data_IF_395109388889
#
_entry.id   IF_395109388889
#
_cell.length_a   1.000
_cell.length_b   1.000
_cell.length_c   1.000
_cell.angle_alpha   90.00
_cell.angle_beta   90.00
_cell.angle_gamma   90.00
#
_symmetry.space_group_name_H-M   'P 1'
#
loop_
_entity.id
_entity.type
_entity.pdbx_description
1 polymer ?
#
# COMPACT_ATOMS: atom_id res chain seq x y z
N UNK A 1 20.95 24.63 4.11
CA UNK A 1 19.69 23.46 3.17
C UNK A 1 18.80 23.45 3.47
N UNK A 2 17.45 24.04 3.02
CA UNK A 2 16.19 24.45 3.48
C UNK A 2 15.02 22.75 3.31
N UNK A 3 15.39 22.13 2.12
CA UNK A 3 14.79 21.25 2.16
C UNK A 3 15.18 19.78 2.78
N UNK A 4 16.33 19.59 3.26
CA UNK A 4 16.86 19.04 3.93
C UNK A 4 16.36 18.89 5.57
N UNK A 5 16.62 20.60 6.04
CA UNK A 5 15.60 20.70 7.04
C UNK A 5 14.31 20.21 7.16
N UNK A 6 13.40 20.15 6.56
CA UNK A 6 11.93 20.04 6.04
C UNK A 6 11.72 19.07 6.03
N UNK A 7 12.16 18.02 5.03
CA UNK A 7 11.59 16.63 4.79
C UNK A 7 13.08 15.33 4.35
N UNK A 8 13.97 15.76 5.26
CA UNK A 8 15.27 14.81 5.60
C UNK A 8 15.91 14.85 4.62
N UNK A 9 17.46 14.85 4.83
CA UNK A 9 18.35 14.12 3.95
C UNK A 9 18.00 13.20 2.54
N UNK A 10 17.99 13.61 1.47
CA UNK A 10 17.28 13.20 0.35
C UNK A 10 18.58 13.50 -0.89
N UNK A 11 19.09 12.65 -1.88
CA UNK A 11 19.30 12.83 -3.04
C UNK A 11 18.33 13.83 -4.07
N UNK A 12 18.38 15.15 -4.41
CA UNK A 12 17.76 15.48 -5.27
C UNK A 12 18.18 15.59 -6.22
N UNK A 13 17.78 15.40 -7.38
CA UNK A 13 18.39 15.91 -8.55
C UNK A 13 18.16 17.42 -9.44
N UNK A 14 19.22 17.77 -9.70
CA UNK A 14 18.77 19.43 -10.70
C UNK A 14 18.01 18.93 -11.42
N UNK A 15 16.78 20.06 -11.77
CA UNK A 15 15.88 20.00 -12.73
C UNK A 15 16.30 20.63 -13.82
N UNK A 16 16.01 19.70 -15.12
CA UNK A 16 16.49 20.69 -16.22
C UNK A 16 15.69 21.74 -16.75
N UNK A 17 16.40 22.74 -17.57
CA UNK A 17 15.93 24.00 -17.86
C UNK A 17 15.13 23.84 -19.50
N UNK A 18 13.52 23.19 -19.04
CA UNK A 18 12.69 23.63 -19.35
C UNK A 18 11.24 24.22 -19.35
N UNK A 19 10.63 24.92 -20.19
CA UNK A 19 9.42 25.39 -19.82
C UNK A 19 8.28 24.12 -19.00
N UNK A 20 8.75 24.50 -17.84
CA UNK A 20 7.49 24.07 -16.69
C UNK A 20 5.99 24.43 -16.31
N UNK A 21 5.14 23.36 -16.68
CA UNK A 21 3.99 23.44 -16.31
C UNK A 21 3.54 23.39 -14.58
N UNK A 22 2.97 24.53 -14.17
CA UNK A 22 3.11 24.70 -12.79
C UNK A 22 1.43 24.81 -12.39
N UNK A 23 1.32 23.99 -11.24
CA UNK A 23 -0.59 24.25 -10.75
C UNK A 23 -0.80 25.32 -9.52
N UNK A 24 -1.04 26.07 -10.06
CA UNK A 24 -1.80 27.05 -9.56
C UNK A 24 -1.59 26.54 -7.64
N UNK A 25 -2.67 25.57 -7.66
CA UNK A 25 -2.60 25.17 -6.10
C UNK A 25 -1.88 24.96 -5.08
N UNK A 26 -0.81 24.18 -5.62
CA UNK A 26 0.62 23.79 -5.09
C UNK A 26 1.50 24.78 -5.04
N UNK A 27 1.45 25.94 -6.31
CA UNK A 27 2.84 27.12 -6.02
C UNK A 27 2.08 27.54 -4.38
N UNK A 28 0.63 28.36 -4.33
CA UNK A 28 -0.07 28.45 -3.22
C UNK A 28 0.47 27.62 -2.13
N UNK A 29 0.28 26.70 -2.11
CA UNK A 29 0.59 26.07 -0.87
C UNK A 29 2.26 25.67 -0.47
N UNK A 30 2.86 25.43 -1.29
CA UNK A 30 4.48 26.20 -1.36
C UNK A 30 4.51 27.43 -0.74
N UNK A 31 3.81 28.27 -1.47
CA UNK A 31 4.43 30.03 -1.02
C UNK A 31 3.62 29.74 0.53
N UNK A 32 2.83 29.34 0.99
CA UNK A 32 2.62 29.83 2.41
C UNK A 32 3.11 28.98 3.19
N UNK A 33 4.32 27.55 2.95
CA UNK A 33 4.67 26.88 3.51
C UNK A 33 6.18 27.47 3.79
N UNK A 34 6.58 27.91 2.91
CA UNK A 34 7.98 28.65 2.52
C UNK A 34 7.56 30.30 2.30
N UNK A 35 7.19 30.74 3.46
CA UNK A 35 6.96 32.13 2.91
C UNK A 35 7.66 32.87 3.60
N UNK A 36 8.27 32.79 4.68
CA UNK A 36 9.52 33.65 4.94
C UNK A 36 11.17 33.39 4.35
N UNK A 37 11.45 32.24 3.64
CA UNK A 37 12.66 32.16 2.78
C UNK A 37 12.30 32.38 1.15
N UNK A 38 10.98 32.82 1.14
CA UNK A 38 10.47 33.51 -0.35
C UNK A 38 10.55 34.98 -0.01
N UNK A 39 10.16 35.33 0.99
CA UNK A 39 10.35 37.37 1.30
C UNK A 39 11.68 37.24 1.26
N UNK A 40 12.56 36.62 2.38
CA UNK A 40 14.35 36.85 1.96
C UNK A 40 14.67 36.84 0.50
N UNK A 41 14.27 35.71 -0.33
CA UNK A 41 14.97 35.60 -1.86
C UNK A 41 14.49 37.22 -1.98
N UNK A 42 13.32 37.70 -1.95
CA UNK A 42 12.49 38.77 -2.71
C UNK A 42 12.90 40.25 -2.21
N UNK A 43 13.64 40.00 -1.22
CA UNK A 43 14.87 41.50 -0.51
C UNK A 43 15.70 41.51 -1.09
N UNK A 44 16.43 40.24 -1.71
CA UNK A 44 17.90 40.42 -2.49
C UNK A 44 17.71 41.31 -3.90
N UNK A 45 18.40 42.27 -4.11
CA UNK A 45 18.51 42.92 -5.19
C UNK A 45 19.38 41.89 -6.42
N UNK A 46 20.70 41.31 -5.87
CA UNK A 46 21.40 40.26 -6.64
C UNK A 46 21.07 39.26 -5.87
N UNK A 47 21.78 37.95 -6.73
CA UNK A 47 21.53 36.41 -6.38
C UNK A 47 22.63 36.56 -5.01
N UNK A 48 22.10 36.07 -4.01
CA UNK A 48 22.25 35.56 -2.62
C UNK A 48 22.46 33.99 -1.96
N UNK A 49 23.36 33.92 -1.10
CA UNK A 49 23.19 32.31 -0.55
C UNK A 49 22.29 31.66 -0.12
N UNK A 50 21.35 32.40 0.51
CA UNK A 50 20.12 32.09 0.65
C UNK A 50 19.02 32.18 -0.32
N UNK A 51 18.82 32.66 -1.45
CA UNK A 51 18.07 32.72 -2.28
C UNK A 51 17.79 31.17 -2.68
N UNK A 52 16.37 31.16 -3.08
CA UNK A 52 15.36 29.89 -3.42
C UNK A 52 15.28 29.97 -5.06
N UNK A 53 15.75 28.92 -5.45
CA UNK A 53 15.57 28.42 -6.68
C UNK A 53 14.33 27.72 -7.13
N UNK A 54 13.26 28.25 -7.51
CA UNK A 54 11.60 28.75 -7.22
C UNK A 54 11.31 26.77 -8.38
N UNK A 55 12.20 26.78 -9.00
CA UNK A 55 11.57 25.43 -10.11
C UNK A 55 12.31 23.99 -9.64
N UNK A 56 13.32 24.15 -8.28
CA UNK A 56 13.70 22.69 -7.32
C UNK A 56 12.93 22.90 -6.62
N UNK A 57 12.62 24.50 -5.75
CA UNK A 57 11.51 23.95 -4.67
C UNK A 57 10.35 23.40 -5.02
N UNK A 58 9.60 23.65 -6.02
CA UNK A 58 8.28 23.56 -6.45
C UNK A 58 8.52 21.66 -6.49
N UNK A 59 9.67 20.96 -7.36
CA UNK A 59 9.37 20.20 -7.63
C UNK A 59 9.81 19.00 -6.23
N UNK A 60 10.78 20.13 -5.45
CA UNK A 60 10.89 19.01 -4.50
C UNK A 60 9.72 19.10 -3.43
N UNK A 61 8.94 20.24 -3.76
CA UNK A 61 7.84 20.39 -2.50
C UNK A 61 6.42 19.47 -3.15
N UNK A 62 6.03 19.37 -4.05
CA UNK A 62 5.52 18.04 -5.17
C UNK A 62 5.24 16.89 -4.55
N UNK A 63 6.88 16.38 -4.99
CA UNK A 63 7.19 14.83 -4.80
C UNK A 63 7.60 14.78 -3.56
N UNK A 64 7.72 15.79 -2.42
CA UNK A 64 7.80 15.26 -0.70
C UNK A 64 6.92 15.70 0.13
N UNK A 65 6.07 16.28 -0.32
CA UNK A 65 5.51 17.24 0.70
C UNK A 65 3.96 15.76 1.09
N UNK A 66 4.14 15.14 2.16
CA UNK A 66 3.02 14.02 2.02
C UNK A 66 1.72 14.34 3.78
N UNK A 67 0.55 13.73 3.68
CA UNK A 67 -0.18 13.40 4.43
C UNK A 67 -0.04 12.60 5.14
N UNK A 68 -1.63 12.42 6.73
CA UNK A 68 -1.01 11.54 7.15
C UNK A 68 -2.34 10.94 6.88
N UNK A 69 -2.49 9.68 6.34
CA UNK A 69 -3.96 9.06 5.89
C UNK A 69 -4.87 8.16 7.37
N UNK A 70 -5.84 8.50 7.06
CA UNK A 70 -7.11 7.69 8.13
C UNK A 70 -6.70 5.88 8.17
N UNK A 71 -6.95 5.23 9.47
CA UNK A 71 -7.17 4.10 9.58
C UNK A 71 -8.30 3.33 8.67
N UNK A 72 -9.34 4.21 8.56
CA UNK A 72 -10.70 3.95 7.79
C UNK A 72 -10.48 3.97 6.79
N UNK A 73 -9.65 4.69 6.09
CA UNK A 73 -9.19 4.81 4.27
C UNK A 73 -8.02 3.67 4.07
N UNK A 74 -6.72 3.29 4.98
CA UNK A 74 -5.96 2.56 4.77
C UNK A 74 -6.87 1.10 5.14
N UNK A 75 -8.01 0.64 5.50
CA UNK A 75 -8.82 -0.22 6.11
C UNK A 75 -9.53 -0.51 4.34
N UNK A 76 -10.04 0.21 3.87
CA UNK A 76 -10.86 0.58 3.22
C UNK A 76 -10.11 0.14 1.50
N UNK A 77 -8.61 0.56 2.04
CA UNK A 77 -7.81 0.05 0.64
C UNK A 77 -7.60 -1.38 0.39
N UNK A 78 -7.68 -1.84 1.94
CA UNK A 78 -7.53 -3.84 1.60
C UNK A 78 -8.75 -4.50 1.81
N UNK A 79 -10.04 -3.48 1.93
CA UNK A 79 -11.27 -4.11 1.88
C UNK A 79 -11.81 -4.13 0.76
N UNK A 80 -11.36 -5.16 -0.39
CA UNK A 80 -11.40 -4.98 -1.81
C UNK A 80 -12.94 -5.37 -2.35
N UNK A 81 -13.71 -6.09 -1.76
CA UNK A 81 -14.86 -6.44 -1.33
C UNK A 81 -15.65 -5.40 -1.33
N UNK A 82 -15.38 -4.41 -0.59
CA UNK A 82 -16.58 -3.73 0.08
C UNK A 82 -17.47 -4.79 1.16
N UNK A 83 -16.92 -5.75 1.81
CA UNK A 83 -17.71 -6.00 2.71
C UNK A 83 -17.46 -5.41 4.07
N UNK A 84 -17.08 -4.59 4.39
CA UNK A 84 -16.44 -4.26 5.84
C UNK A 84 -15.92 -5.21 6.56
N UNK A 85 -14.92 -5.78 6.03
CA UNK A 85 -14.12 -7.16 6.75
C UNK A 85 -13.28 -7.33 6.18
N UNK A 86 -12.16 -7.87 6.61
CA UNK A 86 -11.37 -8.69 6.07
C UNK A 86 -11.24 -9.67 5.80
N UNK A 87 -11.58 -10.48 4.51
CA UNK A 87 -11.15 -11.93 4.13
C UNK A 87 -9.75 -12.19 4.82
N UNK A 88 -9.71 -13.63 4.35
CA UNK A 88 -8.28 -14.03 4.53
C UNK A 88 -7.19 -13.81 3.19
N UNK A 89 -8.19 -13.92 2.15
CA UNK A 89 -7.16 -13.28 0.70
C UNK A 89 -6.26 -12.03 0.90
N UNK A 90 -7.53 -11.00 1.58
CA UNK A 90 -6.84 -9.55 1.88
C UNK A 90 -6.09 -9.42 2.89
N UNK A 91 -6.04 -10.08 4.27
CA UNK A 91 -5.40 -10.33 4.95
C UNK A 91 -3.70 -11.06 4.49
N UNK A 92 -3.84 -11.92 3.48
CA UNK A 92 -2.61 -12.74 2.95
C UNK A 92 -2.11 -11.05 2.17
N UNK A 93 -2.92 -10.53 1.77
CA UNK A 93 -2.19 -9.22 0.63
C UNK A 93 -1.75 -8.23 1.65
N UNK A 94 -2.41 -7.88 2.90
CA UNK A 94 -1.98 -7.08 3.87
C UNK A 94 -0.34 -7.61 3.81
N UNK A 95 -0.73 -8.95 4.78
CA UNK A 95 0.27 -9.54 5.25
C UNK A 95 1.86 -9.66 4.30
N UNK A 96 1.72 -9.23 2.75
CA UNK A 96 2.49 -9.55 2.32
C UNK A 96 3.51 -8.51 2.10
N UNK A 97 2.53 -7.49 2.07
CA UNK A 97 3.41 -5.97 1.92
C UNK A 97 3.75 -5.39 3.10
N UNK A 98 3.81 -6.07 4.52
CA UNK A 98 4.31 -5.91 6.05
C UNK A 98 5.54 -6.46 5.86
N UNK A 99 5.26 -7.82 6.06
CA UNK A 99 6.13 -9.11 6.03
C UNK A 99 7.32 -9.65 4.83
N UNK A 100 8.34 -9.32 5.48
CA UNK A 100 9.10 -10.02 4.09
C UNK A 100 8.62 -11.39 3.03
N UNK A 101 9.05 -11.23 1.87
CA UNK A 101 9.10 -12.60 1.23
C UNK A 101 9.88 -13.46 0.88
N UNK A 102 10.02 -15.08 1.35
CA UNK A 102 8.30 -15.48 1.50
C UNK A 102 7.89 -15.45 2.41
N UNK A 103 6.42 -15.20 2.65
CA UNK A 103 5.49 -14.77 3.54
C UNK A 103 5.99 -16.57 4.72
N UNK A 104 6.16 -16.08 5.99
CA UNK A 104 6.52 -17.52 6.92
C UNK A 104 5.30 -17.30 7.20
N UNK A 105 5.31 -18.74 7.99
CA UNK A 105 4.28 -19.26 8.48
C UNK A 105 4.31 -18.38 10.23
N UNK A 106 5.38 -18.06 10.91
CA UNK A 106 4.78 -17.51 11.96
C UNK A 106 4.73 -16.33 11.80
N UNK A 107 4.77 -15.25 10.65
CA UNK A 107 4.01 -14.27 10.41
C UNK A 107 2.42 -14.22 10.62
N UNK A 108 2.10 -15.19 9.48
CA UNK A 108 0.32 -15.31 9.27
C UNK A 108 -0.12 -15.69 11.53
N UNK A 109 0.68 -16.78 11.46
CA UNK A 109 0.50 -16.96 13.41
C UNK A 109 0.35 -15.93 13.94
N UNK A 110 1.49 -15.00 14.28
CA UNK A 110 1.60 -13.86 15.02
C UNK A 110 0.11 -12.67 14.34
N UNK A 111 -0.01 -12.61 13.40
CA UNK A 111 -1.32 -11.75 13.12
C UNK A 111 -2.56 -12.55 13.53
N UNK A 112 -2.57 -13.53 13.74
CA UNK A 112 -3.84 -14.38 14.36
C UNK A 112 -3.42 -13.70 15.73
N UNK A 113 -2.66 -14.32 16.49
CA UNK A 113 -2.60 -14.28 17.57
C UNK A 113 -3.02 -12.61 18.24
N UNK A 114 -2.12 -11.73 17.52
CA UNK A 114 -3.24 -10.35 17.45
C UNK A 114 -4.82 -10.04 17.36
N UNK A 115 -4.99 -10.75 16.03
CA UNK A 115 -6.01 -10.55 15.77
C UNK A 115 -7.18 -10.94 17.08
N UNK A 116 -6.71 -12.03 17.63
CA UNK A 116 -7.29 -13.13 18.78
C UNK A 116 -7.77 -12.41 19.86
N UNK A 117 -6.45 -11.83 20.50
CA UNK A 117 -6.37 -11.25 21.32
C UNK A 117 -7.29 -10.01 21.50
N UNK A 118 -7.18 -8.93 20.30
CA UNK A 118 -8.03 -8.18 19.92
C UNK A 118 -9.64 -8.27 20.13
N UNK A 119 -10.30 -9.39 19.79
CA UNK A 119 -11.58 -9.70 19.69
C UNK A 119 -11.73 -10.13 20.82
N UNK A 120 -10.99 -10.30 21.95
CA UNK A 120 -11.87 -10.93 23.42
C UNK A 120 -11.79 -9.85 24.40
N UNK A 121 -11.35 -8.17 23.90
CA UNK A 121 -10.75 -7.36 24.73
C UNK A 121 -12.73 -6.90 24.95
N UNK A 122 -12.82 -6.12 26.29
CA UNK A 122 -14.29 -6.23 26.35
C UNK A 122 -14.88 -4.76 25.63
N UNK A 123 -13.93 -4.00 25.55
CA UNK A 123 -14.18 -2.72 24.97
C UNK A 123 -15.49 -3.09 23.32
N UNK A 124 -14.46 -4.05 22.48
CA UNK A 124 -14.83 -4.50 21.55
C UNK A 124 -16.06 -4.86 21.15
N UNK A 125 -16.15 -5.95 22.43
CA UNK A 125 -17.28 -6.88 22.36
C UNK A 125 -19.00 -5.83 22.71
N UNK A 126 -18.18 -5.11 23.12
CA UNK A 126 -19.99 -4.15 23.80
C UNK A 126 -20.05 -3.11 22.35
N UNK A 127 -18.79 -2.71 21.69
CA UNK A 127 -19.06 -2.25 20.67
C UNK A 127 -20.05 -3.26 19.28
N UNK A 128 -18.72 -4.14 19.23
CA UNK A 128 -20.07 -5.02 17.98
C UNK A 128 -21.11 -6.07 18.10
N UNK A 129 -21.69 -5.42 19.46
CA UNK A 129 -22.87 -5.79 19.93
C UNK A 129 -24.24 -4.48 19.83
N UNK A 130 -23.26 -3.53 19.88
CA UNK A 130 -24.26 -2.45 19.54
C UNK A 130 -24.38 -1.83 18.17
N UNK A 131 -22.98 -2.22 17.14
CA UNK A 131 -23.09 -1.98 15.65
C UNK A 131 -23.66 -3.62 14.87
N UNK A 132 -24.02 -3.04 13.83
CA UNK A 132 -24.92 -4.46 12.54
C UNK A 132 -23.54 -5.36 12.48
N UNK A 133 -23.41 -6.52 12.89
CA UNK A 133 -22.97 -7.76 13.03
C UNK A 133 -22.43 -7.88 11.50
N UNK A 134 -21.16 -7.40 10.89
CA UNK A 134 -20.52 -8.24 9.59
C UNK A 134 -20.22 -9.40 10.30
N UNK A 135 -20.60 -9.99 8.39
CA UNK A 135 -20.20 -11.73 8.86
C UNK A 135 -19.22 -11.30 7.48
N UNK A 136 -18.09 -12.18 7.47
CA UNK A 136 -17.26 -12.46 6.52
C UNK A 136 -17.92 -13.92 5.35
N UNK A 137 -18.06 -13.01 4.65
CA UNK A 137 -18.83 -14.43 3.67
C UNK A 137 -17.96 -15.53 3.66
N UNK A 138 -18.58 -16.96 3.85
CA UNK A 138 -18.02 -18.19 4.19
C UNK A 138 -17.14 -18.50 3.04
N UNK A 139 -17.19 -18.31 1.84
CA UNK A 139 -16.52 -19.11 0.76
C UNK A 139 -14.85 -17.76 0.50
N UNK A 140 -14.93 -16.88 1.62
CA UNK A 140 -14.14 -16.11 1.94
C UNK A 140 -12.63 -16.24 2.64
N UNK A 141 -13.27 -17.48 3.11
CA UNK A 141 -12.68 -18.14 4.74
C UNK A 141 -11.65 -19.31 4.01
N UNK A 142 -10.60 -19.43 4.19
CA UNK A 142 -9.45 -20.94 4.25
C UNK A 142 -10.42 -21.96 5.17
N UNK A 143 -9.70 -23.19 4.65
CA UNK A 143 -10.87 -24.13 5.28
C UNK A 143 -10.41 -24.54 7.07
N UNK A 144 -9.08 -24.13 6.95
CA UNK A 144 -8.27 -24.28 8.07
C UNK A 144 -8.05 -22.36 8.97
N UNK A 145 -8.97 -21.56 9.32
CA UNK A 145 -8.98 -20.38 9.27
C UNK A 145 -9.97 -20.28 10.20
N UNK A 146 -8.97 -19.95 11.51
CA UNK A 146 -9.68 -19.74 12.54
C UNK A 146 -9.74 -18.31 13.19
N UNK A 147 -9.92 -17.35 12.18
CA UNK A 147 -9.79 -15.82 12.65
C UNK A 147 -11.49 -15.40 12.81
N UNK A 148 -11.17 -14.61 13.89
CA UNK A 148 -12.64 -14.32 14.10
C UNK A 148 -13.13 -13.07 12.86
N UNK A 149 -14.05 -12.28 13.22
CA UNK A 149 -14.49 -11.28 11.39
C UNK A 149 -13.75 -10.55 12.09
N UNK A 150 -12.68 -9.71 11.32
CA UNK A 150 -11.96 -8.65 11.24
C UNK A 150 -12.50 -7.51 10.35
N UNK A 151 -13.02 -7.13 11.51
CA UNK A 151 -13.74 -5.58 10.92
C UNK A 151 -13.36 -4.18 11.29
N UNK A 152 -13.81 -3.05 10.58
CA UNK A 152 -13.38 -2.06 10.89
C UNK A 152 -13.49 -1.36 12.11
N UNK A 153 -14.49 -1.91 12.67
CA UNK A 153 -14.51 -1.57 14.08
C UNK A 153 -12.74 -2.54 15.13
N UNK A 154 -12.82 -3.48 15.23
CA UNK A 154 -11.87 -4.19 15.19
C UNK A 154 -10.64 -3.61 15.43
N UNK A 155 -10.24 -3.65 13.61
CA UNK A 155 -9.01 -2.64 12.96
C UNK A 155 -8.47 -0.99 13.89
N UNK A 156 -9.76 -0.80 14.41
CA UNK A 156 -9.52 0.57 15.18
C UNK A 156 -9.15 0.64 16.74
N UNK A 157 -9.86 -0.61 17.40
CA UNK A 157 -9.69 -0.57 18.77
C UNK A 157 -8.36 -1.61 18.63
N UNK A 158 -7.72 -1.96 18.09
CA UNK A 158 -6.70 -3.01 17.69
C UNK A 158 -5.30 -2.44 17.87
N UNK A 159 -4.87 -1.53 18.98
CA UNK A 159 -3.55 -0.70 18.59
C UNK A 159 -2.46 -1.36 18.54
N UNK A 160 -1.82 -2.54 18.37
CA UNK A 160 -1.23 -3.53 17.37
C UNK A 160 -0.90 -3.17 16.09
N UNK A 161 -2.40 -3.30 15.83
CA UNK A 161 -2.79 -2.96 14.39
C UNK A 161 -3.05 -1.93 13.65
N UNK A 162 -3.37 -0.79 14.23
CA UNK A 162 -3.42 0.32 14.23
C UNK A 162 -1.99 1.50 14.18
N UNK A 163 -1.02 0.48 14.98
CA UNK A 163 0.04 1.08 14.73
C UNK A 163 1.26 0.43 13.61
N UNK A 164 0.56 -0.91 13.19
CA UNK A 164 1.13 -1.20 12.17
C UNK A 164 0.97 -0.42 10.87
N UNK A 165 -0.57 -0.80 10.78
CA UNK A 165 -0.97 0.47 9.88
C UNK A 165 -0.51 1.92 9.76
N UNK A 166 -0.38 2.18 10.61
CA UNK A 166 0.03 4.05 10.37
C UNK A 166 1.90 3.96 9.97
N UNK A 167 2.77 3.10 10.47
CA UNK A 167 3.70 2.49 10.32
C UNK A 167 4.30 2.83 8.94
N UNK A 168 3.11 1.96 8.35
CA UNK A 168 3.49 0.71 6.40
C UNK A 168 2.71 1.73 5.80
N UNK A 169 1.51 2.11 6.21
CA UNK A 169 0.80 2.90 4.86
C UNK A 169 0.34 4.17 5.77
N UNK A 170 0.20 4.65 6.95
CA UNK A 170 -0.02 5.97 7.29
C UNK A 170 0.60 7.85 6.74
N UNK A 171 1.82 7.63 6.25
CA UNK A 171 2.20 8.79 5.26
C UNK A 171 1.96 8.03 3.76
N UNK A 172 1.54 9.41 3.27
CA UNK A 172 1.37 9.26 1.83
C UNK A 172 1.82 10.90 1.16
N UNK A 173 2.36 10.69 -0.08
CA UNK A 173 2.82 11.66 -1.14
C UNK A 173 1.20 12.52 -1.64
N UNK A 174 1.19 13.72 -0.83
CA UNK A 174 0.11 14.71 -1.11
C UNK A 174 -0.04 14.66 -2.70
N UNK A 175 0.91 15.26 -3.26
CA UNK A 175 0.54 15.08 -4.61
C UNK A 175 0.94 14.02 -5.45
N UNK A 176 0.17 13.88 -6.73
CA UNK A 176 0.40 12.87 -7.72
C UNK A 176 2.06 13.18 -8.49
N UNK A 177 2.61 12.14 -8.71
CA UNK A 177 3.66 12.25 -8.98
C UNK A 177 4.60 11.30 -9.62
N UNK A 178 5.12 11.23 -10.93
CA UNK A 178 5.74 9.93 -11.42
C UNK A 178 6.96 10.18 -11.97
N UNK A 179 8.11 9.59 -11.10
CA UNK A 179 9.58 9.99 -11.51
C UNK A 179 9.94 8.97 -12.78
N UNK A 180 9.99 8.72 -14.05
CA UNK A 180 10.37 8.32 -14.79
C UNK A 180 11.60 7.24 -14.74
N UNK A 181 12.38 6.22 -14.05
CA UNK A 181 13.42 5.82 -14.66
C UNK A 181 13.39 5.63 -16.06
N UNK A 182 14.74 5.40 -16.07
CA UNK A 182 15.16 4.23 -17.81
C UNK A 182 14.99 2.84 -17.88
N UNK A 183 14.39 2.47 -16.77
CA UNK A 183 14.50 1.20 -16.06
C UNK A 183 12.75 0.53 -15.55
N UNK A 184 11.92 1.74 -15.53
CA UNK A 184 10.80 1.21 -14.77
C UNK A 184 9.98 1.01 -15.88
N UNK A 185 10.00 -0.47 -15.45
CA UNK A 185 9.07 -1.91 -16.12
C UNK A 185 7.45 -1.34 -15.36
N UNK A 186 6.39 -1.30 -16.36
CA UNK A 186 5.32 -0.96 -16.06
C UNK A 186 4.57 -2.57 -15.75
N UNK A 187 5.12 -3.35 -16.38
CA UNK A 187 4.69 -5.11 -16.31
C UNK A 187 5.35 -5.52 -14.99
N UNK A 188 4.24 -6.87 -14.43
CA UNK A 188 5.18 -8.41 -13.66
C UNK A 188 4.98 -9.12 -14.92
N UNK A 189 5.81 -9.83 -15.29
CA UNK A 189 5.95 -11.18 -16.51
C UNK A 189 6.29 -12.63 -15.34
N UNK A 190 5.48 -13.44 -15.17
CA UNK A 190 5.71 -14.55 -14.48
C UNK A 190 5.01 -15.69 -15.07
N UNK A 191 5.85 -16.52 -15.06
CA UNK A 191 5.44 -18.20 -15.73
C UNK A 191 5.20 -18.77 -14.64
N UNK A 192 4.23 -19.88 -14.99
CA UNK A 192 3.58 -20.75 -13.86
C UNK A 192 4.33 -22.09 -14.34
N UNK A 193 5.21 -22.35 -13.19
CA UNK A 193 6.14 -23.43 -13.03
C UNK A 193 5.10 -24.37 -12.37
N UNK A 194 5.42 -25.49 -12.30
CA UNK A 194 4.88 -26.73 -11.44
C UNK A 194 5.76 -27.12 -9.73
N UNK A 195 6.19 -25.80 -9.49
CA UNK A 195 6.84 -26.19 -8.03
C UNK A 195 5.59 -24.92 -7.84
N UNK A 196 4.94 -25.44 -6.57
CA UNK A 196 4.25 -24.53 -5.99
C UNK A 196 5.02 -23.93 -4.94
N UNK A 197 5.76 -23.57 -4.23
CA UNK A 197 6.48 -22.85 -3.73
C UNK A 197 7.17 -21.75 -4.57
N UNK A 198 7.84 -21.86 -5.80
CA UNK A 198 8.20 -20.57 -6.51
C UNK A 198 6.47 -19.73 -6.95
N UNK A 199 5.56 -20.73 -7.39
CA UNK A 199 4.55 -19.80 -7.59
C UNK A 199 3.96 -19.01 -6.67
N UNK A 200 4.10 -19.45 -5.40
CA UNK A 200 3.42 -18.58 -4.41
C UNK A 200 4.29 -17.68 -4.17
N UNK A 201 5.87 -17.46 -4.09
CA UNK A 201 6.41 -16.55 -3.88
C UNK A 201 6.24 -15.89 -5.05
N UNK A 202 5.91 -15.63 -5.93
CA UNK A 202 5.64 -14.92 -7.07
C UNK A 202 4.63 -14.11 -7.13
N UNK A 203 3.08 -14.65 -6.93
CA UNK A 203 2.05 -14.12 -6.63
C UNK A 203 2.34 -13.13 -5.46
N UNK A 204 2.76 -13.37 -3.81
CA UNK A 204 2.56 -12.84 -2.93
C UNK A 204 3.92 -11.46 -3.20
N UNK A 205 4.83 -11.95 -4.04
CA UNK A 205 5.56 -10.80 -4.70
C UNK A 205 4.67 -9.58 -5.84
N UNK A 206 3.71 -10.07 -6.67
CA UNK A 206 2.60 -9.25 -7.50
C UNK A 206 2.16 -8.47 -6.00
N UNK A 207 1.50 -9.24 -5.56
CA UNK A 207 1.03 -8.64 -4.17
C UNK A 207 1.60 -7.71 -3.50
N UNK A 208 2.56 -7.19 -3.20
CA UNK A 208 3.68 -6.27 -2.65
C UNK A 208 3.82 -5.37 -3.66
N UNK A 209 3.80 -5.75 -4.67
CA UNK A 209 4.75 -4.74 -5.57
C UNK A 209 3.67 -4.59 -7.22
N UNK A 210 2.33 -4.21 -6.98
CA UNK A 210 1.43 -4.36 -7.81
C UNK A 210 2.14 -3.23 -8.86
N UNK A 211 2.27 -3.76 -10.23
CA UNK A 211 2.41 -3.23 -11.48
C UNK A 211 0.76 -2.98 -12.22
N UNK A 212 1.07 -2.09 -13.08
CA UNK A 212 -0.35 -1.79 -13.93
C UNK A 212 -0.66 -3.03 -15.19
N UNK A 213 0.36 -3.82 -15.49
CA UNK A 213 0.25 -5.11 -15.98
C UNK A 213 0.79 -6.27 -15.64
N UNK A 214 -0.42 -7.36 -15.31
CA UNK A 214 0.25 -9.04 -14.69
C UNK A 214 0.36 -9.67 -15.71
N UNK A 215 1.35 -9.83 -16.13
CA UNK A 215 1.13 -11.07 -17.35
C UNK A 215 1.54 -12.80 -16.87
N UNK A 216 0.92 -13.37 -16.46
CA UNK A 216 0.94 -14.82 -16.02
C UNK A 216 0.81 -15.43 -17.19
N UNK A 217 1.67 -16.21 -17.55
CA UNK A 217 1.94 -17.28 -18.45
C UNK A 217 1.80 -18.61 -17.78
N UNK A 218 1.36 -19.62 -18.41
CA UNK A 218 1.20 -20.91 -18.14
C UNK A 218 2.36 -21.71 -18.83
N UNK A 219 3.26 -22.35 -17.82
CA UNK A 219 4.53 -23.18 -18.55
C UNK A 219 4.27 -24.40 -17.34
N UNK A 220 3.21 -24.76 -16.68
CA UNK A 220 3.15 -26.03 -16.36
C UNK A 220 3.34 -27.32 -16.74
N UNK A 221 4.37 -27.97 -16.35
CA UNK A 221 4.73 -29.47 -16.93
C UNK A 221 3.67 -30.92 -16.74
N UNK A 222 2.89 -31.30 -17.94
CA UNK A 222 1.48 -32.03 -17.68
C UNK A 222 2.22 -33.25 -16.97
N UNK A 223 3.15 -33.58 -16.22
CA UNK A 223 3.75 -34.37 -15.73
C UNK A 223 3.18 -34.34 -14.09
N UNK A 224 3.35 -33.35 -13.27
CA UNK A 224 2.91 -32.99 -12.20
C UNK A 224 1.42 -32.66 -11.91
N UNK A 225 0.34 -33.40 -12.15
CA UNK A 225 -1.08 -32.63 -12.46
C UNK A 225 -1.66 -32.64 -10.91
N UNK A 226 -1.15 -33.28 -9.68
CA UNK A 226 -1.59 -32.94 -8.66
C UNK A 226 -1.34 -31.79 -8.45
N UNK A 227 0.06 -31.23 -8.41
CA UNK A 227 0.78 -29.68 -8.40
C UNK A 227 0.04 -29.06 -9.13
N UNK A 228 -0.57 -29.00 -10.28
CA UNK A 228 -0.77 -28.02 -11.41
C UNK A 228 -2.01 -28.21 -11.09
N UNK A 229 -2.94 -28.77 -10.21
CA UNK A 229 -4.04 -28.19 -10.06
C UNK A 229 -4.24 -27.30 -8.92
N UNK A 230 -3.48 -27.84 -7.99
CA UNK A 230 -2.96 -26.63 -6.96
C UNK A 230 -2.73 -25.88 -6.96
N UNK A 231 -2.28 -24.82 -7.90
CA UNK A 231 -1.73 -24.05 -9.07
C UNK A 231 -2.47 -23.12 -9.68
N UNK A 232 -3.65 -24.25 -10.08
CA UNK A 232 -4.88 -23.43 -10.60
C UNK A 232 -5.72 -22.69 -9.59
N UNK A 233 -5.71 -23.64 -8.30
CA UNK A 233 -6.59 -22.90 -7.43
C UNK A 233 -5.67 -21.90 -6.88
N UNK A 234 -4.48 -21.46 -6.61
CA UNK A 234 -3.49 -20.55 -6.12
C UNK A 234 -4.08 -19.67 -7.10
N UNK A 235 -4.16 -20.01 -8.28
CA UNK A 235 -3.75 -18.41 -9.17
C UNK A 235 -5.37 -18.14 -9.28
N UNK A 236 -6.39 -18.69 -8.82
CA UNK A 236 -8.07 -18.24 -8.93
C UNK A 236 -7.99 -17.26 -7.50
N UNK A 237 -7.42 -17.93 -6.49
CA UNK A 237 -7.57 -17.48 -5.17
C UNK A 237 -6.99 -16.03 -4.85
N UNK A 238 -5.29 -15.91 -6.10
CA UNK A 238 -4.71 -14.54 -6.21
C UNK A 238 -5.57 -13.80 -7.27
N UNK A 239 -6.71 -14.33 -7.79
CA UNK A 239 -7.53 -13.27 -8.61
C UNK A 239 -8.58 -12.47 -7.89
N UNK A 240 -8.95 -13.66 -7.38
CA UNK A 240 -10.08 -13.26 -6.13
C UNK A 240 -9.87 -12.19 -5.18
N UNK A 241 -8.40 -12.49 -4.72
CA UNK A 241 -8.13 -10.99 -3.86
C UNK A 241 -7.44 -9.92 -4.82
N UNK A 242 -7.92 -9.60 -5.56
CA UNK A 242 -7.17 -8.66 -6.43
C UNK A 242 -9.15 -8.20 -7.18
N UNK A 243 -9.77 -9.12 -7.52
CA UNK A 243 -11.00 -8.68 -8.35
C UNK A 243 -11.87 -9.39 -7.70
N UNK A 244 -12.32 -9.42 -6.88
CA UNK A 244 -13.08 -10.00 -5.88
C UNK A 244 -14.70 -10.24 -7.19
N UNK A 245 -14.96 -8.95 -7.58
CA UNK A 245 -16.22 -8.75 -8.39
C UNK A 245 -15.78 -9.13 -9.92
N UNK A 246 -16.78 -9.68 -10.58
CA UNK A 246 -16.76 -10.46 -12.30
C UNK A 246 -16.58 -8.84 -12.84
N UNK A 247 -15.74 -8.58 -13.95
CA UNK A 247 -15.63 -8.32 -15.23
C UNK A 247 -17.22 -7.84 -15.58
N UNK A 248 -17.37 -6.38 -15.58
CA UNK A 248 -18.74 -5.92 -16.26
C UNK A 248 -18.82 -6.75 -18.19
N UNK A 249 -17.84 -6.68 -18.55
CA UNK A 249 -17.33 -6.96 -20.16
C UNK A 249 -16.76 -8.46 -19.97
#
# INVERSE_FOLDING_TARGET
MLLNRRYGFKARHVISHVGFLLEKTIIEAMQKKFSQEILTTATHRFRAPNDLQFAFLYYSFLMEETYNETIDNIFDEFDTDHSLTWSDREIRTFLSKIFPLPLDWSAVRFFEGVIQNCSQSPEYKYEDFAHKRHTTVLYERYEDSHLPTVSKVLVKQCLPLVEALQLNFGTRPKYKYKVNSKRNTFNNFMMLSSNVTEVVDALDGIRRNPRKFNCINDNLDPKYEEENELIRHLLEDFYLSLFPHRSQF
#
